data_IF_090132106347
#
_entry.id   IF_090132106347
#
_cell.length_a   1.000
_cell.length_b   1.000
_cell.length_c   1.000
_cell.angle_alpha   90.00
_cell.angle_beta   90.00
_cell.angle_gamma   90.00
#
_symmetry.space_group_name_H-M   'P 1'
#
loop_
_entity.id
_entity.type
_entity.pdbx_description
1 polymer ?
#
# COMPACT_ATOMS: atom_id res chain seq x y z
N UNK A 1 2.10 -5.95 -10.34
CA UNK A 1 3.07 -4.42 -11.15
C UNK A 1 3.90 -4.07 -10.72
N UNK A 2 4.16 -3.41 -9.24
CA UNK A 2 4.66 -2.54 -8.27
C UNK A 2 6.16 -3.71 -7.80
N UNK A 3 5.73 -4.69 -7.13
CA UNK A 3 6.97 -5.77 -6.81
C UNK A 3 7.50 -6.16 -7.86
N UNK A 4 7.12 -6.61 -8.85
CA UNK A 4 7.40 -7.33 -10.08
C UNK A 4 8.34 -6.70 -11.09
N UNK A 5 8.19 -4.94 -11.45
CA UNK A 5 9.05 -4.01 -12.10
C UNK A 5 9.81 -3.30 -11.84
N UNK A 6 8.96 -2.90 -10.30
CA UNK A 6 9.65 -1.37 -10.06
C UNK A 6 10.90 -2.33 -8.99
N UNK A 7 9.98 -2.90 -8.42
CA UNK A 7 11.19 -3.38 -7.00
C UNK A 7 11.81 -4.85 -7.40
N UNK A 8 11.90 -5.62 -8.50
CA UNK A 8 12.89 -6.04 -9.44
C UNK A 8 13.87 -5.15 -9.88
N UNK A 9 13.73 -4.08 -10.63
CA UNK A 9 14.45 -3.43 -11.29
C UNK A 9 15.58 -2.57 -10.50
N UNK A 10 14.63 -1.99 -9.39
CA UNK A 10 15.98 -1.18 -8.67
C UNK A 10 16.44 -2.13 -8.01
N UNK A 11 16.38 -3.33 -7.21
CA UNK A 11 17.32 -4.00 -6.91
C UNK A 11 18.37 -4.75 -7.57
N UNK A 12 18.06 -4.94 -8.83
CA UNK A 12 18.67 -4.84 -10.08
C UNK A 12 19.90 -4.15 -10.15
N UNK A 13 19.31 -2.90 -10.26
CA UNK A 13 20.58 -1.39 -10.26
C UNK A 13 21.15 -1.67 -8.87
N UNK A 14 20.78 -1.84 -7.73
CA UNK A 14 21.89 -1.93 -7.27
C UNK A 14 22.94 -2.96 -6.94
N UNK A 15 22.61 -4.53 -7.38
CA UNK A 15 22.89 -5.54 -7.31
C UNK A 15 24.14 -5.04 -8.43
N UNK A 16 23.83 -4.72 -9.69
CA UNK A 16 24.81 -4.66 -11.05
C UNK A 16 25.97 -3.34 -10.64
N UNK A 17 25.28 -2.54 -10.01
CA UNK A 17 26.09 -1.38 -9.42
C UNK A 17 27.01 -1.39 -8.10
N UNK A 18 26.96 -2.66 -7.39
CA UNK A 18 27.88 -3.42 -6.31
C UNK A 18 27.64 -2.47 -5.10
N UNK A 19 26.12 -1.20 -5.12
CA UNK A 19 26.26 -0.31 -4.26
C UNK A 19 25.40 -1.05 -2.94
N UNK A 20 26.01 -1.67 -2.36
CA UNK A 20 25.38 -2.39 -1.36
C UNK A 20 26.55 -2.60 -0.04
N UNK A 21 26.47 -2.30 1.00
CA UNK A 21 27.10 -2.48 2.08
C UNK A 21 26.03 -4.11 3.27
N UNK A 22 27.37 -4.91 3.48
CA UNK A 22 26.71 -6.23 4.07
C UNK A 22 26.89 -6.21 5.52
N UNK A 23 26.29 -6.67 6.30
CA UNK A 23 26.45 -6.09 8.08
C UNK A 23 26.34 -7.95 8.23
N UNK A 24 27.03 -8.47 9.38
CA UNK A 24 26.87 -9.13 10.14
C UNK A 24 25.61 -8.95 11.32
N UNK A 25 25.21 -10.22 11.66
CA UNK A 25 23.81 -9.86 12.79
C UNK A 25 24.96 -9.37 13.81
N UNK A 26 25.84 -8.83 13.96
CA UNK A 26 26.07 -8.36 15.02
C UNK A 26 26.54 -6.79 14.63
N UNK A 27 26.20 -6.21 13.53
CA UNK A 27 26.42 -4.88 12.80
C UNK A 27 28.17 -4.62 12.32
N UNK A 28 28.59 -5.70 12.32
CA UNK A 28 29.80 -5.49 11.33
C UNK A 28 30.09 -5.45 10.03
N UNK A 29 30.51 -4.66 9.45
CA UNK A 29 30.08 -4.47 7.88
C UNK A 29 31.70 -5.58 7.45
N UNK A 30 31.12 -6.64 6.81
CA UNK A 30 31.49 -7.52 6.16
C UNK A 30 32.28 -7.24 4.41
N UNK A 31 31.67 -6.04 3.90
CA UNK A 31 31.63 -5.66 2.86
C UNK A 31 31.19 -3.85 2.77
N UNK A 32 32.18 -3.33 3.01
CA UNK A 32 31.38 -1.96 2.14
C UNK A 32 31.59 -1.45 1.34
N UNK A 33 30.94 -1.76 0.01
CA UNK A 33 31.11 -0.60 -0.78
C UNK A 33 30.47 1.21 -1.14
N UNK A 34 29.61 1.20 -0.37
CA UNK A 34 29.01 2.42 -0.04
C UNK A 34 29.83 3.49 0.81
N UNK A 35 30.72 3.11 1.27
CA UNK A 35 31.45 3.79 2.31
C UNK A 35 30.83 4.40 3.64
N UNK A 36 29.62 3.84 4.19
CA UNK A 36 28.98 4.09 5.31
C UNK A 36 27.58 4.91 5.07
N UNK A 37 27.22 5.22 3.93
CA UNK A 37 25.88 5.87 2.86
C UNK A 37 24.57 5.32 3.71
N UNK A 38 24.29 6.02 4.77
CA UNK A 38 22.80 5.35 4.78
C UNK A 38 21.92 4.83 3.85
N UNK A 39 21.40 3.98 3.97
CA UNK A 39 20.38 2.71 2.85
C UNK A 39 19.26 4.07 2.61
N UNK A 40 19.03 2.94 1.28
CA UNK A 40 17.90 3.52 0.51
C UNK A 40 18.00 4.16 -0.22
N UNK A 41 17.52 5.49 -0.74
CA UNK A 41 17.42 6.54 -1.86
C UNK A 41 18.94 6.49 -2.17
N UNK A 42 19.55 6.83 -1.51
CA UNK A 42 21.30 7.58 -1.43
C UNK A 42 21.80 5.81 -2.20
N UNK A 43 21.33 4.85 -1.91
CA UNK A 43 22.27 3.53 -2.48
C UNK A 43 22.13 3.81 -4.10
N UNK A 44 20.89 3.86 -4.37
CA UNK A 44 20.67 4.44 -5.51
C UNK A 44 20.84 5.33 -6.39
N UNK A 45 20.97 6.41 -5.68
CA UNK A 45 21.36 7.61 -6.22
C UNK A 45 23.27 7.49 -6.33
N UNK A 46 23.57 6.96 -5.45
CA UNK A 46 25.07 6.54 -5.49
C UNK A 46 25.83 5.63 -6.66
N UNK A 47 24.35 4.33 -6.75
CA UNK A 47 24.70 3.78 -8.48
C UNK A 47 24.66 4.66 -9.63
N UNK A 48 23.34 5.44 -9.65
CA UNK A 48 23.18 5.76 -10.83
C UNK A 48 24.96 6.88 -10.88
N UNK A 49 24.93 7.59 -10.09
CA UNK A 49 25.90 8.75 -9.92
C UNK A 49 27.20 7.65 -10.58
N UNK A 50 27.51 6.67 -10.22
CA UNK A 50 28.91 6.03 -10.28
C UNK A 50 28.61 5.22 -12.21
N UNK A 51 27.61 5.24 -12.67
CA UNK A 51 27.36 4.37 -13.62
C UNK A 51 27.23 5.48 -14.80
N UNK A 52 25.99 6.84 -14.47
CA UNK A 52 25.91 7.51 -15.36
C UNK A 52 26.55 9.28 -15.27
N UNK A 53 27.27 9.23 -14.27
CA UNK A 53 27.70 10.49 -14.02
C UNK A 53 26.80 11.51 -13.02
N UNK A 54 27.34 12.43 -12.82
CA UNK A 54 26.63 13.69 -11.72
C UNK A 54 25.66 14.17 -11.88
N UNK A 55 25.05 14.30 -13.44
CA UNK A 55 23.89 14.55 -13.80
C UNK A 55 22.58 13.64 -13.81
N UNK A 56 23.11 12.80 -13.72
CA UNK A 56 21.96 11.41 -12.92
C UNK A 56 21.32 11.36 -11.98
N UNK A 57 21.88 11.68 -10.93
CA UNK A 57 21.67 12.28 -9.33
C UNK A 57 20.82 13.51 -9.36
N UNK A 58 21.19 14.61 -10.53
CA UNK A 58 19.63 15.34 -10.23
C UNK A 58 18.69 15.42 -11.08
N UNK A 59 18.49 14.15 -11.78
CA UNK A 59 17.70 13.86 -12.79
C UNK A 59 16.51 13.11 -11.73
N UNK A 60 17.30 11.91 -10.78
CA UNK A 60 16.17 11.15 -10.24
C UNK A 60 15.87 11.91 -9.22
N UNK A 61 16.60 12.90 -8.65
CA UNK A 61 15.93 13.54 -7.34
C UNK A 61 14.79 14.21 -7.99
N UNK A 62 14.62 15.16 -8.69
CA UNK A 62 13.27 15.85 -9.80
C UNK A 62 12.58 14.38 -9.85
N UNK A 63 12.84 13.10 -10.61
CA UNK A 63 11.53 11.85 -10.79
C UNK A 63 11.30 11.54 -9.36
N UNK A 64 11.79 11.41 -8.29
CA UNK A 64 11.38 11.01 -6.57
C UNK A 64 10.02 11.93 -6.30
N UNK A 65 10.61 13.72 -6.39
CA UNK A 65 9.99 14.83 -6.10
C UNK A 65 8.35 14.15 -6.90
N UNK A 66 8.33 14.41 -7.92
CA UNK A 66 6.80 13.64 -8.74
C UNK A 66 6.43 12.77 -8.13
N UNK A 67 6.96 11.82 -7.82
CA UNK A 67 6.62 10.27 -7.30
C UNK A 67 6.49 10.24 -6.13
N UNK A 68 6.70 11.12 -5.49
CA UNK A 68 6.35 11.49 -4.19
C UNK A 68 5.08 12.23 -3.91
N UNK A 69 5.35 13.35 -4.48
CA UNK A 69 4.21 14.53 -4.47
C UNK A 69 2.80 13.83 -5.25
N UNK A 70 2.92 12.53 -6.40
CA UNK A 70 1.79 12.18 -7.06
C UNK A 70 1.31 10.66 -5.79
N UNK A 71 2.39 10.09 -5.17
CA UNK A 71 1.83 9.34 -3.96
C UNK A 71 1.03 9.89 -2.88
N UNK A 72 1.88 10.62 -2.31
CA UNK A 72 1.33 11.94 -1.26
C UNK A 72 -0.40 12.61 -1.49
N UNK A 73 -0.38 12.52 -2.71
CA UNK A 73 -2.22 13.05 -3.41
C UNK A 73 -2.80 11.78 -3.36
N UNK A 74 -2.41 10.69 -3.82
CA UNK A 74 -3.19 9.25 -3.88
C UNK A 74 -3.71 9.44 -2.35
N UNK A 75 -2.44 8.66 -1.37
CA UNK A 75 -2.76 8.81 0.05
C UNK A 75 -3.90 9.81 0.70
N UNK A 76 -3.87 10.92 0.44
CA UNK A 76 -4.55 12.23 0.83
C UNK A 76 -6.56 11.57 0.18
N UNK A 77 -6.02 11.26 -0.82
CA UNK A 77 -7.35 11.07 -1.77
C UNK A 77 -8.24 10.00 -0.79
N UNK A 78 -7.44 8.55 -0.71
CA UNK A 78 -7.65 7.53 -0.17
C UNK A 78 -8.19 7.99 1.59
N UNK A 79 -7.38 8.66 1.95
CA UNK A 79 -7.92 8.79 3.66
C UNK A 79 -8.92 9.57 3.61
N UNK A 80 -9.76 10.79 2.70
CA UNK A 80 -9.98 11.65 3.09
C UNK A 80 -11.53 11.09 2.48
N UNK A 81 -11.81 10.35 1.65
CA UNK A 81 -12.53 8.84 1.05
C UNK A 81 -13.31 7.94 2.28
N UNK A 82 -11.71 7.68 3.01
CA UNK A 82 -12.03 6.52 4.27
C UNK A 82 -12.95 7.24 5.50
N UNK A 83 -12.88 8.95 5.26
CA UNK A 83 -13.37 9.43 6.71
C UNK A 83 -14.74 9.87 6.01
N UNK A 84 -14.55 10.65 4.62
CA UNK A 84 -16.16 10.58 4.42
C UNK A 84 -17.24 9.35 5.18
N UNK A 85 -16.94 8.40 4.01
CA UNK A 85 -17.40 7.08 4.11
C UNK A 85 -17.56 6.92 6.13
N UNK A 86 -16.63 7.17 7.04
CA UNK A 86 -16.93 7.12 8.52
C UNK A 86 -17.87 8.17 8.97
N UNK A 87 -17.48 9.14 8.45
CA UNK A 87 -18.38 10.34 8.81
C UNK A 87 -19.51 10.91 8.37
N UNK A 88 -20.23 10.09 7.65
CA UNK A 88 -21.31 10.08 6.88
C UNK A 88 -21.39 11.40 5.95
N UNK A 89 -20.06 12.11 5.45
CA UNK A 89 -19.91 13.12 4.63
C UNK A 89 -19.65 14.62 5.15
N UNK A 90 -19.27 14.20 6.47
CA UNK A 90 -19.12 15.49 7.21
C UNK A 90 -18.19 16.71 6.67
N UNK A 91 -18.74 17.98 6.28
CA UNK A 91 -17.22 18.56 5.40
C UNK A 91 -16.11 19.01 6.23
N UNK A 92 -16.88 19.32 7.58
CA UNK A 92 -15.33 19.37 8.97
C UNK A 92 -14.55 18.11 9.13
N UNK A 93 -15.24 17.34 9.39
CA UNK A 93 -14.14 15.93 9.50
C UNK A 93 -13.08 15.68 8.17
N UNK A 94 -13.27 16.35 7.34
CA UNK A 94 -12.45 15.95 6.11
C UNK A 94 -12.07 16.97 6.13
N UNK A 95 -11.99 18.44 6.43
CA UNK A 95 -11.13 19.51 6.59
C UNK A 95 -9.91 19.52 7.82
N UNK A 96 -10.44 18.75 9.39
CA UNK A 96 -9.66 18.24 10.12
C UNK A 96 -8.69 16.90 9.21
N UNK A 97 -9.07 16.34 8.88
CA UNK A 97 -8.35 15.05 7.68
C UNK A 97 -6.86 15.46 7.10
N UNK A 98 -7.52 16.85 6.65
CA UNK A 98 -6.49 17.24 5.34
C UNK A 98 -5.07 18.15 6.52
N UNK A 99 -5.97 19.21 7.57
CA UNK A 99 -5.22 19.37 8.01
C UNK A 99 -4.20 18.48 8.87
N UNK A 100 -4.71 17.61 9.30
CA UNK A 100 -3.61 16.55 10.09
C UNK A 100 -2.94 15.56 9.25
N UNK A 101 -3.20 15.24 7.89
CA UNK A 101 -2.39 14.83 6.51
C UNK A 101 -1.02 15.87 6.62
N UNK A 102 -1.47 16.78 6.42
CA UNK A 102 -0.29 18.10 6.17
C UNK A 102 0.75 18.57 6.91
N UNK A 103 -0.07 18.64 8.20
CA UNK A 103 1.38 18.04 9.55
C UNK A 103 1.90 16.93 9.86
N UNK A 104 0.95 16.13 9.56
CA UNK A 104 1.71 14.62 9.43
C UNK A 104 3.10 14.54 8.39
N UNK A 105 2.58 15.13 7.17
CA UNK A 105 3.66 15.38 6.01
C UNK A 105 4.60 16.21 6.32
N UNK A 106 4.26 17.10 7.12
CA UNK A 106 5.35 18.40 7.55
C UNK A 106 6.15 17.64 8.62
N UNK A 107 5.67 16.95 9.83
CA UNK A 107 6.50 16.20 10.85
C UNK A 107 7.48 15.01 9.81
N UNK A 108 6.61 14.40 9.18
CA UNK A 108 7.44 13.12 8.20
C UNK A 108 8.97 13.92 7.69
N UNK A 109 8.40 14.99 7.55
CA UNK A 109 9.79 15.66 7.04
C UNK A 109 11.04 16.18 7.39
N UNK A 110 11.01 16.41 9.31
CA UNK A 110 11.70 16.36 10.17
C UNK A 110 12.13 15.14 11.47
N UNK A 111 11.26 14.09 11.29
CA UNK A 111 11.41 13.15 11.63
C UNK A 111 12.67 12.14 11.18
N UNK A 112 13.44 11.57 11.89
CA UNK A 112 14.47 10.90 11.51
C UNK A 112 13.54 9.61 10.63
N UNK A 113 14.49 9.05 9.77
CA UNK A 113 13.46 8.17 8.68
C UNK A 113 13.58 6.80 8.96
N UNK A 114 14.15 6.11 10.37
CA UNK A 114 13.96 4.82 11.01
C UNK A 114 12.54 5.04 11.66
N UNK A 115 12.18 6.18 12.89
CA UNK A 115 11.26 6.30 13.39
C UNK A 115 10.23 6.60 12.41
N UNK A 116 10.33 7.13 11.58
CA UNK A 116 8.99 7.43 10.80
C UNK A 116 8.77 5.53 9.74
N UNK A 117 9.59 5.13 9.82
CA UNK A 117 9.38 3.13 9.25
C UNK A 117 8.72 2.70 10.38
N UNK A 118 9.07 2.98 11.71
CA UNK A 118 8.94 1.74 12.72
C UNK A 118 7.45 2.10 12.76
N UNK A 119 7.08 3.76 13.45
CA UNK A 119 5.84 3.84 12.99
C UNK A 119 4.49 3.37 12.43
N UNK A 120 5.40 3.37 10.60
CA UNK A 120 4.37 3.26 9.83
C UNK A 120 4.73 1.40 9.92
N UNK A 121 5.31 0.77 9.96
CA UNK A 121 5.18 -1.08 10.31
C UNK A 121 4.49 -0.82 11.74
N UNK A 122 4.23 -0.23 12.77
CA UNK A 122 3.10 -0.53 13.62
C UNK A 122 1.92 -0.30 12.80
N UNK A 123 1.38 1.07 12.09
CA UNK A 123 0.47 0.93 11.74
C UNK A 123 -0.17 0.05 10.84
N UNK A 124 0.64 0.03 9.75
CA UNK A 124 0.38 -1.17 8.47
C UNK A 124 -0.13 -2.53 9.69
N UNK A 125 0.73 -2.92 10.72
CA UNK A 125 0.82 -4.27 11.34
C UNK A 125 -1.05 -4.46 11.82
N UNK A 126 -0.91 -2.96 12.62
CA UNK A 126 -2.43 -2.94 12.94
C UNK A 126 -3.85 -2.63 12.07
N UNK A 127 -3.84 -2.45 10.96
CA UNK A 127 -4.09 -2.48 9.68
C UNK A 127 -4.32 -3.90 9.20
N UNK A 128 -3.17 -4.72 9.12
CA UNK A 128 -3.64 -5.87 9.12
C UNK A 128 -4.26 -7.16 9.89
N UNK A 129 -3.84 -6.74 11.14
CA UNK A 129 -4.35 -7.18 12.04
C UNK A 129 -6.02 -6.82 11.94
N UNK A 130 -6.44 -6.01 11.65
CA UNK A 130 -7.99 -5.56 11.51
C UNK A 130 -8.43 -6.26 10.30
N UNK A 131 -7.87 -6.10 9.14
CA UNK A 131 -8.59 -6.95 8.24
C UNK A 131 -8.33 -7.99 8.57
N UNK A 132 -7.34 -8.93 8.85
CA UNK A 132 -7.41 -10.64 9.27
C UNK A 132 -8.59 -11.26 10.00
N UNK A 133 -8.55 -10.23 11.57
CA UNK A 133 -9.84 -10.67 12.33
C UNK A 133 -11.31 -10.48 11.40
N UNK A 134 -11.30 -9.59 10.87
CA UNK A 134 -12.55 -9.10 9.82
C UNK A 134 -12.78 -10.06 8.71
N UNK A 135 -11.48 -11.01 8.25
CA UNK A 135 -11.79 -12.01 7.04
C UNK A 135 -11.85 -13.40 7.81
N UNK A 136 -11.15 -13.30 9.29
CA UNK A 136 -11.60 -14.42 9.82
C UNK A 136 -13.35 -14.73 10.54
N UNK A 137 -13.62 -13.83 10.48
CA UNK A 137 -14.75 -13.48 10.66
C UNK A 137 -15.77 -13.76 9.87
N UNK A 138 -15.39 -13.18 8.59
CA UNK A 138 -17.00 -13.37 7.77
C UNK A 138 -16.77 -14.70 6.54
N UNK A 139 -15.33 -15.44 6.95
CA UNK A 139 -14.56 -16.38 6.20
C UNK A 139 -15.79 -17.48 6.20
N UNK A 140 -16.48 -18.62 7.06
CA UNK A 140 -17.20 -19.01 7.01
C UNK A 140 -18.25 -18.93 6.02
N UNK A 141 -19.14 -17.37 5.86
CA UNK A 141 -19.89 -16.53 5.22
C UNK A 141 -19.44 -16.97 3.68
N UNK A 142 -18.46 -16.15 3.45
CA UNK A 142 -17.54 -16.22 2.29
C UNK A 142 -17.36 -17.31 1.31
N UNK A 143 -17.62 -18.35 1.85
CA UNK A 143 -16.87 -19.77 1.84
C UNK A 143 -18.50 -20.59 1.13
N UNK A 144 -19.42 -20.46 1.91
CA UNK A 144 -20.49 -20.19 1.72
C UNK A 144 -21.17 -20.23 0.55
N UNK A 145 -20.91 -18.70 0.67
CA UNK A 145 -21.61 -17.80 -0.99
C UNK A 145 -20.22 -18.58 -2.00
N UNK A 146 -19.03 -19.07 -1.83
CA UNK A 146 -18.37 -19.22 -2.99
C UNK A 146 -19.04 -20.98 -3.43
N UNK A 147 -19.14 -21.88 -2.49
CA UNK A 147 -19.94 -22.71 -2.85
C UNK A 147 -21.02 -23.21 -3.61
N UNK A 148 -22.31 -22.04 -3.00
CA UNK A 148 -23.33 -21.88 -3.83
C UNK A 148 -23.09 -21.33 -5.33
N UNK A 149 -22.54 -20.17 -5.39
CA UNK A 149 -21.66 -19.92 -6.69
C UNK A 149 -21.09 -21.23 -7.37
N UNK A 150 -20.17 -21.79 -7.30
CA UNK A 150 -19.57 -22.81 -7.88
C UNK A 150 -20.72 -24.62 -8.19
N UNK A 151 -21.74 -24.23 -7.24
CA UNK A 151 -22.56 -25.10 -7.44
C UNK A 151 -23.94 -24.70 -8.97
N UNK A 152 -23.85 -23.13 -8.80
CA UNK A 152 -24.51 -22.68 -9.31
C UNK A 152 -23.76 -22.93 -11.20
N UNK A 153 -22.63 -22.69 -11.46
CA UNK A 153 -22.01 -23.05 -12.49
C UNK A 153 -21.28 -23.59 -13.19
N UNK A 154 -21.31 -25.25 -11.87
CA UNK A 154 -21.49 -26.82 -12.33
C UNK A 154 -22.60 -26.96 -13.01
N UNK A 155 -23.85 -26.42 -12.64
CA UNK A 155 -25.31 -26.57 -13.07
C UNK A 155 -25.84 -25.72 -14.29
N UNK A 156 -24.47 -25.66 -15.24
CA UNK A 156 -24.95 -25.13 -16.41
C UNK A 156 -25.52 -23.31 -16.40
N UNK A 157 -26.44 -22.98 -15.06
CA UNK A 157 -26.94 -22.30 -14.17
C UNK A 157 -25.85 -20.50 -14.69
N UNK A 158 -26.32 -19.17 -14.96
CA UNK A 158 -25.89 -18.16 -14.99
C UNK A 158 -26.31 -18.20 -13.46
N UNK A 159 -24.32 -17.82 -12.77
CA UNK A 159 -25.19 -17.61 -11.55
C UNK A 159 -25.09 -16.33 -10.71
N UNK A 160 -26.30 -16.42 -10.09
CA UNK A 160 -27.17 -15.25 -9.16
C UNK A 160 -26.90 -15.24 -8.09
N UNK A 161 -26.41 -14.66 -7.00
CA UNK A 161 -26.55 -14.20 -5.93
C UNK A 161 -27.65 -13.88 -5.00
N UNK A 162 -28.25 -14.51 -4.10
CA UNK A 162 -29.55 -14.29 -3.50
C UNK A 162 -28.87 -14.30 -1.76
N UNK A 163 -29.08 -12.91 -1.62
CA UNK A 163 -28.49 -12.40 -0.22
C UNK A 163 -29.48 -12.82 0.40
N UNK A 164 -30.82 -13.48 0.55
CA UNK A 164 -31.60 -13.93 1.39
C UNK A 164 -31.51 -15.36 1.91
N UNK A 165 -30.76 -15.87 0.95
CA UNK A 165 -30.46 -17.53 1.91
C UNK A 165 -29.12 -17.34 2.26
N UNK A 166 -28.59 -15.89 3.06
CA UNK A 166 -27.35 -16.29 3.70
C UNK A 166 -27.48 -15.18 4.98
N UNK A 167 -28.63 -14.74 4.96
CA UNK A 167 -29.00 -13.32 6.06
C UNK A 167 -28.14 -12.45 6.19
N UNK A 168 -28.28 -11.92 4.74
CA UNK A 168 -27.70 -11.08 4.42
C UNK A 168 -28.37 -10.15 4.22
N UNK A 169 -28.93 -8.78 4.37
CA UNK A 169 -29.64 -7.48 4.21
C UNK A 169 -29.52 -7.07 3.36
N UNK A 170 -30.37 -6.74 2.10
CA UNK A 170 -29.94 -6.33 0.73
C UNK A 170 -30.56 -4.60 1.07
N UNK A 171 -29.80 -4.00 1.79
CA UNK A 171 -30.50 -2.65 1.66
C UNK A 171 -30.03 -1.68 0.40
N UNK A 172 -29.65 -2.02 -0.62
CA UNK A 172 -29.44 -1.31 -1.80
C UNK A 172 -30.72 -1.80 -2.81
N UNK A 173 -31.21 -2.73 -1.97
CA UNK A 173 -32.17 -3.31 -3.60
C UNK A 173 -31.53 -3.77 -4.77
N UNK A 174 -30.14 -4.17 -4.79
CA UNK A 174 -29.35 -4.06 -6.10
C UNK A 174 -29.35 -5.46 -6.44
N UNK A 175 -29.93 -6.53 -5.69
CA UNK A 175 -30.27 -7.84 -5.58
C UNK A 175 -31.67 -8.14 -5.77
N UNK A 176 -32.56 -7.55 -5.79
CA UNK A 176 -33.81 -7.10 -5.83
C UNK A 176 -34.31 -7.50 -7.33
N UNK A 177 -34.19 -9.17 -8.41
CA UNK A 177 -35.12 -8.68 -9.74
C UNK A 177 -36.46 -9.72 -9.13
N UNK A 178 -37.35 -8.79 -9.59
CA UNK A 178 -38.76 -9.30 -10.22
C UNK A 178 -38.86 -10.55 -10.74
N UNK A 179 -39.20 -11.82 -10.01
CA UNK A 179 -39.70 -12.93 -10.74
C UNK A 179 -40.38 -11.90 -11.93
N UNK A 180 -39.69 -12.12 -13.03
CA UNK A 180 -40.17 -12.52 -14.63
C UNK A 180 -40.34 -13.88 -14.96
N UNK A 181 -41.42 -14.36 -15.55
CA UNK A 181 -42.19 -14.95 -15.50
C UNK A 181 -41.80 -16.55 -16.63
#
# INVERSE_FOLDING_TARGET
MDTLFIGTATAMIVLLTGTFDVADAAGNLLISQTGGLESGIKWTQHALISTFGTWSGKALAIIIVLFVFTSMTGYCYQAESNIRYLTGNSKKAVAIARAVFLAASFLGAIVNADAVWAMGDIGYGLMAWANIIAIALLAPKAVEILRDYEKQKKSGKNPVFDPAKFGIKDETGAWNRKKDS
#
